data_IF_533437355398
#
_entry.id   IF_533437355398
#
_cell.length_a   1.000
_cell.length_b   1.000
_cell.length_c   1.000
_cell.angle_alpha   90.00
_cell.angle_beta   90.00
_cell.angle_gamma   90.00
#
_symmetry.space_group_name_H-M   'P 1'
#
loop_
_entity.id
_entity.type
_entity.pdbx_description
1 polymer ?
#
# COMPACT_ATOMS: atom_id res chain seq x y z
N UNK A 1 31.47 -33.12 52.48
CA UNK A 1 30.45 -33.03 51.59
C UNK A 1 30.20 -31.69 51.56
N UNK A 2 31.05 -30.37 50.98
CA UNK A 2 31.57 -29.14 50.29
C UNK A 2 31.93 -28.50 49.37
N UNK A 3 32.13 -29.45 48.08
CA UNK A 3 33.12 -29.49 47.12
C UNK A 3 31.32 -29.46 46.29
N UNK A 4 30.67 -30.31 46.19
CA UNK A 4 29.57 -30.58 45.12
C UNK A 4 28.41 -29.51 44.69
N UNK A 5 28.33 -28.54 45.66
CA UNK A 5 27.28 -27.67 45.74
C UNK A 5 27.83 -26.19 44.81
N UNK A 6 29.66 -26.21 44.96
CA UNK A 6 29.80 -24.72 44.17
C UNK A 6 29.91 -25.30 42.35
N UNK A 7 30.16 -26.53 42.18
CA UNK A 7 30.46 -26.38 40.54
C UNK A 7 28.63 -26.41 39.83
N UNK A 8 27.68 -26.98 40.71
CA UNK A 8 26.37 -26.73 39.90
C UNK A 8 25.30 -25.41 40.17
N UNK A 9 26.31 -24.37 40.82
CA UNK A 9 25.72 -23.13 41.19
C UNK A 9 26.27 -22.35 39.16
N UNK A 10 27.45 -22.48 39.28
CA UNK A 10 27.82 -21.99 38.35
C UNK A 10 27.45 -22.16 36.60
N UNK A 11 27.11 -23.93 36.76
CA UNK A 11 26.68 -24.27 35.54
C UNK A 11 25.06 -23.99 35.28
N UNK A 12 24.46 -23.45 36.18
CA UNK A 12 23.35 -23.23 36.04
C UNK A 12 23.21 -21.72 35.61
N UNK A 13 23.82 -20.71 36.39
CA UNK A 13 23.88 -19.62 36.20
C UNK A 13 24.61 -19.25 35.23
N UNK A 14 25.56 -19.58 33.80
CA UNK A 14 25.84 -19.98 32.96
C UNK A 14 24.97 -20.50 31.45
N UNK A 15 23.92 -21.14 32.43
CA UNK A 15 22.88 -21.69 31.18
C UNK A 15 21.84 -20.50 30.87
N UNK A 16 21.66 -19.92 32.21
CA UNK A 16 20.70 -18.76 32.03
C UNK A 16 20.87 -17.66 31.61
N UNK A 17 22.18 -17.32 31.93
CA UNK A 17 22.69 -16.43 31.00
C UNK A 17 22.97 -16.10 29.82
N UNK A 18 23.43 -17.33 29.19
CA UNK A 18 23.17 -17.45 27.95
C UNK A 18 21.89 -17.98 27.28
N UNK A 19 20.78 -18.43 28.19
CA UNK A 19 19.57 -18.44 27.46
C UNK A 19 18.56 -17.24 27.79
N UNK A 20 19.60 -16.64 28.39
CA UNK A 20 19.10 -14.91 28.55
C UNK A 20 19.27 -13.85 27.05
N UNK A 21 20.75 -14.32 27.27
CA UNK A 21 21.40 -13.34 25.92
C UNK A 21 20.59 -14.38 24.72
N UNK A 22 20.32 -15.35 24.39
CA UNK A 22 19.89 -16.14 23.08
C UNK A 22 18.72 -15.39 23.20
N UNK A 23 17.73 -15.19 24.34
CA UNK A 23 16.48 -14.41 24.16
C UNK A 23 16.24 -12.91 23.66
N UNK A 24 17.57 -12.53 24.13
CA UNK A 24 17.51 -10.96 24.00
C UNK A 24 18.26 -10.82 22.85
N UNK A 25 19.38 -11.79 22.46
CA UNK A 25 19.54 -11.85 20.98
C UNK A 25 17.85 -11.70 19.93
N UNK A 26 17.40 -12.83 19.92
CA UNK A 26 15.99 -13.00 19.70
C UNK A 26 15.00 -11.93 19.52
N UNK A 27 15.16 -11.01 21.07
CA UNK A 27 14.47 -10.42 21.09
C UNK A 27 14.70 -8.54 20.34
N UNK A 28 16.40 -8.59 19.70
CA UNK A 28 16.80 -7.62 18.79
C UNK A 28 17.00 -8.09 17.33
N UNK A 29 16.33 -9.32 17.10
CA UNK A 29 16.48 -9.05 16.10
C UNK A 29 14.80 -9.25 15.09
N UNK A 30 14.07 -8.37 14.74
CA UNK A 30 13.15 -8.49 13.68
C UNK A 30 12.62 -9.68 13.04
N UNK A 31 11.19 -10.17 13.36
CA UNK A 31 10.80 -11.39 12.64
C UNK A 31 11.04 -11.40 11.36
N UNK A 32 10.89 -10.78 10.81
CA UNK A 32 10.84 -10.41 9.41
C UNK A 32 11.97 -10.93 8.77
N UNK A 33 13.20 -11.31 9.39
CA UNK A 33 14.73 -11.70 8.78
C UNK A 33 14.82 -12.70 8.14
N UNK A 34 14.20 -13.39 7.89
CA UNK A 34 13.81 -14.94 7.16
C UNK A 34 14.41 -14.51 5.83
N UNK A 35 15.04 -14.71 5.04
CA UNK A 35 15.50 -14.49 3.73
C UNK A 35 15.14 -15.35 2.93
N UNK A 36 15.49 -16.58 3.67
CA UNK A 36 14.83 -17.97 2.64
C UNK A 36 12.89 -17.99 2.42
N UNK A 37 12.32 -17.49 3.42
CA UNK A 37 11.08 -16.82 3.08
C UNK A 37 10.65 -16.22 2.11
N UNK A 38 11.12 -15.25 2.38
CA UNK A 38 11.21 -13.60 1.73
C UNK A 38 11.37 -14.28 0.43
N UNK A 39 12.51 -14.96 0.06
CA UNK A 39 12.76 -14.96 -1.25
C UNK A 39 12.99 -16.43 -1.93
N UNK A 40 11.96 -17.13 -1.37
CA UNK A 40 12.03 -18.63 -1.82
C UNK A 40 11.81 -19.07 -3.28
N UNK A 41 10.57 -17.83 -3.84
CA UNK A 41 10.32 -17.99 -5.54
C UNK A 41 11.31 -17.01 -6.28
N UNK A 42 12.25 -16.79 -5.55
CA UNK A 42 13.45 -15.71 -6.61
C UNK A 42 14.49 -16.64 -7.09
N UNK A 43 14.91 -16.80 -8.17
CA UNK A 43 16.40 -17.12 -8.86
C UNK A 43 17.20 -16.02 -7.88
N UNK A 44 18.65 -16.92 -8.58
CA UNK A 44 19.95 -15.97 -7.85
C UNK A 44 19.59 -14.92 -8.96
N UNK A 45 19.23 -14.75 -10.28
CA UNK A 45 19.97 -14.09 -11.29
C UNK A 45 18.72 -13.00 -11.08
N UNK A 46 17.42 -13.26 -10.82
CA UNK A 46 16.17 -12.11 -10.14
C UNK A 46 16.90 -11.56 -9.00
N UNK A 47 17.51 -12.28 -8.00
CA UNK A 47 18.33 -11.48 -6.61
C UNK A 47 19.23 -10.56 -7.01
N UNK A 48 20.09 -11.48 -8.42
CA UNK A 48 21.15 -9.92 -8.86
C UNK A 48 20.72 -8.92 -9.30
N UNK A 49 19.80 -9.35 -10.42
CA UNK A 49 18.84 -7.83 -11.27
C UNK A 49 18.50 -7.15 -9.92
N UNK A 50 17.54 -7.39 -9.11
CA UNK A 50 16.91 -6.43 -8.02
C UNK A 50 18.07 -6.04 -7.29
N UNK A 51 19.26 -6.79 -7.22
CA UNK A 51 20.33 -5.78 -6.07
C UNK A 51 20.95 -4.42 -6.98
N UNK A 52 21.13 -4.96 -8.36
CA UNK A 52 21.57 -4.30 -8.85
C UNK A 52 20.65 -2.67 -9.48
N UNK A 53 19.55 -2.99 -9.47
CA UNK A 53 18.74 -1.86 -9.71
C UNK A 53 18.17 -1.65 -8.51
N UNK A 54 18.12 -1.78 -6.87
CA UNK A 54 17.95 -0.89 -5.89
C UNK A 54 19.22 -0.17 -5.36
N UNK A 55 20.30 -0.94 -5.80
CA UNK A 55 22.14 -0.37 -5.71
C UNK A 55 21.84 1.22 -6.82
N UNK A 56 21.42 0.96 -7.71
CA UNK A 56 21.43 2.43 -8.52
C UNK A 56 20.09 3.12 -7.85
N UNK A 57 19.21 2.52 -7.68
CA UNK A 57 17.88 3.51 -7.25
C UNK A 57 18.18 4.34 -5.49
N UNK A 58 19.70 3.51 -5.25
CA UNK A 58 20.13 3.94 -3.71
C UNK A 58 20.79 5.53 -4.01
N UNK A 59 21.24 5.93 -5.28
CA UNK A 59 22.12 6.83 -5.47
C UNK A 59 21.18 7.71 -5.84
N UNK A 60 21.02 8.87 -5.00
CA UNK A 60 20.09 10.24 -5.57
C UNK A 60 20.38 10.92 -6.99
N UNK A 61 21.45 11.05 -7.26
CA UNK A 61 22.25 11.94 -8.95
C UNK A 61 21.47 10.99 -9.48
N UNK A 62 21.78 9.42 -10.03
CA UNK A 62 21.69 9.01 -10.92
C UNK A 62 19.55 8.09 -11.34
N UNK A 63 19.08 8.55 -9.82
CA UNK A 63 18.24 8.57 -9.78
C UNK A 63 17.08 9.55 -10.82
N UNK A 64 17.46 10.90 -9.95
CA UNK A 64 17.13 11.97 -10.76
C UNK A 64 17.50 11.79 -12.00
N UNK A 65 18.83 11.33 -12.52
CA UNK A 65 18.88 11.58 -14.08
C UNK A 65 18.24 10.65 -14.89
N UNK A 66 18.16 9.46 -14.15
CA UNK A 66 17.22 8.43 -14.64
C UNK A 66 15.91 8.58 -14.96
N UNK A 67 15.25 9.54 -14.02
CA UNK A 67 13.89 10.22 -13.67
C UNK A 67 13.74 11.02 -15.24
N UNK A 68 14.35 11.81 -15.43
CA UNK A 68 14.83 13.01 -16.18
C UNK A 68 14.77 12.39 -17.37
N UNK A 69 15.72 11.02 -17.77
CA UNK A 69 15.69 10.66 -19.00
C UNK A 69 14.69 10.08 -19.30
N UNK A 70 14.02 8.99 -18.21
CA UNK A 70 12.54 8.74 -18.30
C UNK A 70 11.30 9.36 -18.98
N UNK A 71 11.35 10.18 -19.01
CA UNK A 71 9.99 11.36 -18.68
C UNK A 71 10.21 11.75 -20.32
N UNK A 72 11.42 12.17 -20.19
CA UNK A 72 12.18 12.81 -21.96
C UNK A 72 11.89 11.63 -22.94
N UNK A 73 12.24 10.61 -22.86
CA UNK A 73 12.37 9.59 -23.71
C UNK A 73 10.39 8.77 -23.87
N UNK A 74 9.88 8.92 -23.03
CA UNK A 74 8.62 8.04 -23.15
C UNK A 74 7.68 9.52 -23.68
N UNK A 75 7.68 10.55 -23.28
CA UNK A 75 6.99 11.79 -24.35
C UNK A 75 7.49 11.43 -26.08
N UNK A 76 8.82 11.14 -25.89
CA UNK A 76 8.98 10.51 -27.64
C UNK A 76 9.39 9.62 -28.26
N UNK A 77 8.63 8.56 -27.62
CA UNK A 77 8.39 7.11 -28.06
C UNK A 77 9.83 6.51 -28.61
N UNK A 78 10.84 6.36 -27.71
CA UNK A 78 11.90 5.70 -28.11
C UNK A 78 11.73 4.08 -27.93
N UNK A 79 11.68 3.54 -28.56
CA UNK A 79 11.19 2.05 -28.14
C UNK A 79 12.27 1.31 -27.12
N UNK A 80 13.67 1.26 -27.92
CA UNK A 80 14.50 0.58 -27.15
C UNK A 80 14.59 1.20 -25.33
N UNK A 81 13.95 2.71 -25.26
CA UNK A 81 14.03 2.62 -23.49
C UNK A 81 12.90 2.38 -22.90
N UNK A 82 11.59 2.17 -24.23
CA UNK A 82 10.84 1.46 -23.56
C UNK A 82 10.83 -0.10 -23.07
N UNK A 83 11.51 -1.01 -23.83
CA UNK A 83 12.30 -2.19 -23.39
C UNK A 83 13.40 -2.26 -22.27
N UNK A 84 14.44 -1.16 -22.44
CA UNK A 84 14.81 -1.17 -20.71
C UNK A 84 14.12 -1.00 -19.33
N UNK A 85 13.27 -0.06 -19.24
CA UNK A 85 12.55 0.36 -18.74
C UNK A 85 11.46 -1.07 -18.34
N UNK A 86 11.04 -1.84 -19.45
CA UNK A 86 10.01 -2.90 -19.13
C UNK A 86 11.06 -3.79 -18.89
N UNK A 87 12.50 -4.43 -18.92
CA UNK A 87 12.92 -5.23 -18.69
C UNK A 87 13.76 -5.10 -16.97
N UNK A 88 13.56 -3.47 -16.55
CA UNK A 88 14.28 -3.53 -15.57
C UNK A 88 12.78 -2.95 -14.61
N UNK A 89 12.49 -2.03 -14.26
CA UNK A 89 11.74 -0.60 -13.30
C UNK A 89 10.13 -1.71 -13.30
N UNK A 90 9.90 -2.10 -14.41
CA UNK A 90 8.62 -2.80 -14.76
C UNK A 90 8.48 -4.00 -14.77
N UNK A 91 9.13 -5.13 -14.61
CA UNK A 91 9.61 -6.11 -14.36
C UNK A 91 9.50 -6.51 -12.53
N UNK A 92 10.24 -5.35 -12.12
CA UNK A 92 10.19 -5.28 -10.48
C UNK A 92 8.68 -4.64 -9.92
N UNK A 93 8.32 -3.92 -10.21
CA UNK A 93 7.16 -3.39 -9.72
C UNK A 93 5.92 -3.41 -10.09
N UNK A 94 5.79 -4.06 -11.18
CA UNK A 94 4.25 -4.39 -12.27
C UNK A 94 4.33 -5.46 -12.28
N UNK A 95 2.77 -6.05 -12.44
CA UNK A 95 2.31 -7.86 -12.70
C UNK A 95 2.75 -7.78 -14.14
N UNK A 96 2.32 -6.78 -15.44
CA UNK A 96 2.27 -7.18 -16.47
C UNK A 96 1.31 -6.14 -17.46
N UNK A 97 1.60 -5.54 -18.73
CA UNK A 97 0.96 -4.70 -19.09
C UNK A 97 -0.92 -5.07 -19.49
N UNK A 98 -1.37 -6.49 -19.13
CA UNK A 98 -2.95 -6.26 -18.86
C UNK A 98 -2.82 -6.96 -18.00
N UNK A 99 -4.16 -7.32 -17.46
CA UNK A 99 -4.52 -8.10 -16.72
C UNK A 99 -4.39 -9.74 -16.80
N UNK A 100 -4.44 -9.98 -17.73
CA UNK A 100 -3.78 -11.48 -18.27
C UNK A 100 -2.74 -11.69 -18.23
N UNK A 101 -1.84 -10.78 -18.41
CA UNK A 101 -0.20 -11.04 -17.85
C UNK A 101 -0.51 -11.12 -16.60
N UNK A 102 -0.53 -10.02 -15.67
CA UNK A 102 -0.47 -9.96 -14.08
C UNK A 102 -0.73 -11.60 -13.64
N UNK A 103 -1.98 -12.12 -14.28
CA UNK A 103 -2.49 -13.54 -13.77
C UNK A 103 -1.57 -14.53 -13.57
N UNK A 104 -0.62 -14.77 -13.55
CA UNK A 104 1.01 -15.53 -13.54
C UNK A 104 1.51 -14.96 -12.50
N UNK A 105 1.55 -13.93 -12.03
CA UNK A 105 2.00 -13.34 -10.83
C UNK A 105 1.31 -13.39 -10.07
N UNK A 106 -0.23 -13.86 -10.06
CA UNK A 106 -1.44 -13.41 -9.02
C UNK A 106 -1.27 -14.84 -8.27
N UNK A 107 -0.95 -16.27 -9.48
CA UNK A 107 -1.46 -17.67 -9.33
C UNK A 107 0.13 -17.80 -8.50
N UNK A 108 1.45 -17.37 -8.83
CA UNK A 108 2.19 -17.50 -7.79
C UNK A 108 2.50 -17.31 -6.70
N UNK A 109 2.07 -15.51 -6.20
CA UNK A 109 1.70 -15.04 -4.91
C UNK A 109 0.87 -16.18 -3.84
N UNK A 110 -0.04 -15.98 -4.58
CA UNK A 110 -1.42 -16.76 -3.92
C UNK A 110 -1.05 -18.47 -3.60
N UNK A 111 0.07 -19.12 -4.26
CA UNK A 111 0.56 -20.25 -3.55
C UNK A 111 0.77 -20.08 -2.51
N UNK A 112 1.42 -18.75 -1.46
CA UNK A 112 2.05 -18.35 -0.66
C UNK A 112 1.00 -17.89 -0.12
N UNK A 113 0.08 -17.95 0.08
CA UNK A 113 -1.75 -16.81 0.56
C UNK A 113 -1.58 -15.61 0.51
N UNK A 114 -0.31 -15.24 -0.29
CA UNK A 114 -0.33 -13.63 -0.75
C UNK A 114 -1.44 -13.31 -1.64
N UNK A 115 -2.47 -12.72 -1.30
CA UNK A 115 -3.59 -12.07 -2.29
C UNK A 115 -3.11 -10.84 -2.95
N UNK A 116 -3.88 -10.43 -3.90
CA UNK A 116 -3.44 -9.57 -4.93
C UNK A 116 -4.33 -8.53 -5.21
N UNK A 117 -4.39 -7.10 -4.96
CA UNK A 117 -4.84 -5.67 -5.44
C UNK A 117 -4.77 -5.66 -6.74
N UNK A 118 -5.73 -5.24 -7.98
CA UNK A 118 -5.45 -5.16 -9.08
C UNK A 118 -5.51 -3.56 -9.02
N UNK A 119 -4.27 -2.82 -9.63
CA UNK A 119 -4.52 -1.05 -9.95
C UNK A 119 -4.15 -1.23 -11.36
N UNK A 120 -5.12 -0.15 -12.14
CA UNK A 120 -4.68 0.04 -13.32
C UNK A 120 -4.13 1.53 -13.17
N UNK A 121 -3.26 1.41 -13.49
CA UNK A 121 -2.05 2.73 -12.98
C UNK A 121 -1.65 3.49 -14.13
N UNK A 122 -2.89 3.37 -14.58
CA UNK A 122 -2.93 5.13 -15.80
C UNK A 122 -3.13 6.81 -14.92
N UNK A 123 -2.10 7.18 -15.18
CA UNK A 123 -2.14 8.53 -14.44
C UNK A 123 -1.37 9.76 -15.61
N UNK A 124 -2.64 11.00 -15.26
CA UNK A 124 -1.98 11.82 -15.62
C UNK A 124 -2.66 12.65 -17.05
N UNK A 125 -3.58 11.72 -17.26
CA UNK A 125 -4.86 11.79 -18.12
C UNK A 125 -5.57 12.81 -17.94
N UNK A 126 -6.49 13.78 -18.62
CA UNK A 126 -7.50 14.34 -18.42
C UNK A 126 -8.60 14.92 -19.37
N UNK A 127 -8.38 13.90 -20.36
CA UNK A 127 -9.60 13.59 -21.07
C UNK A 127 -11.00 12.53 -20.33
N UNK A 128 -12.00 13.00 -21.15
CA UNK A 128 -13.47 12.63 -20.67
C UNK A 128 -13.06 11.08 -21.26
N UNK A 129 -12.96 11.06 -22.23
CA UNK A 129 -12.85 9.56 -23.24
C UNK A 129 -12.23 8.79 -22.33
N UNK A 130 -10.91 8.73 -21.53
CA UNK A 130 -9.69 8.13 -20.69
C UNK A 130 -10.50 8.09 -19.43
N UNK A 131 -11.03 8.84 -18.75
CA UNK A 131 -12.09 8.80 -17.68
C UNK A 131 -13.03 7.65 -17.73
N UNK A 132 -14.37 7.64 -18.82
CA UNK A 132 -15.00 6.58 -19.40
C UNK A 132 -14.05 5.10 -19.56
N UNK A 133 -13.07 5.24 -19.97
CA UNK A 133 -12.22 3.76 -20.33
C UNK A 133 -11.89 3.36 -19.47
N UNK A 134 -11.10 4.01 -18.23
CA UNK A 134 -11.09 3.95 -16.85
C UNK A 134 -12.14 3.20 -16.29
N UNK A 135 -13.13 3.88 -15.99
CA UNK A 135 -14.70 2.89 -15.57
C UNK A 135 -14.42 1.72 -15.68
N UNK A 136 -14.91 1.75 -17.10
CA UNK A 136 -15.12 0.79 -17.73
C UNK A 136 -13.74 -0.21 -17.42
N UNK A 137 -12.11 -0.30 -17.39
CA UNK A 137 -10.87 -0.97 -16.62
C UNK A 137 -11.34 -1.35 -15.38
N UNK A 138 -11.86 -0.41 -14.67
CA UNK A 138 -12.07 -1.11 -13.26
C UNK A 138 -13.30 -1.67 -13.07
N UNK A 139 -14.55 -1.85 -14.09
CA UNK A 139 -15.61 -2.79 -14.04
C UNK A 139 -15.02 -4.12 -14.49
N UNK A 140 -14.26 -4.22 -15.42
CA UNK A 140 -13.86 -5.35 -15.95
C UNK A 140 -12.75 -6.18 -14.66
N UNK A 141 -11.84 -5.28 -13.75
CA UNK A 141 -11.64 -5.61 -12.65
C UNK A 141 -12.17 -6.22 -12.01
N UNK A 142 -13.47 -5.44 -11.39
CA UNK A 142 -14.48 -6.36 -10.74
C UNK A 142 -14.80 -7.33 -10.86
N UNK A 143 -15.15 -7.65 -12.06
CA UNK A 143 -15.98 -9.03 -13.02
C UNK A 143 -14.65 -10.01 -12.78
N UNK A 144 -13.46 -9.58 -12.82
CA UNK A 144 -12.37 -10.65 -12.61
C UNK A 144 -11.84 -10.96 -11.11
N UNK A 145 -12.54 -10.10 -10.20
CA UNK A 145 -12.10 -10.60 -8.34
C UNK A 145 -13.52 -11.44 -8.42
N UNK A 146 -14.66 -11.35 -8.62
CA UNK A 146 -15.73 -11.69 -8.10
C UNK A 146 -15.72 -13.83 -8.03
N UNK A 147 -15.54 -13.83 -7.39
CA UNK A 147 -15.29 -15.24 -6.72
C UNK A 147 -14.13 -15.54 -6.67
N UNK A 148 -12.87 -14.57 -7.00
CA UNK A 148 -11.68 -15.11 -7.00
C UNK A 148 -10.83 -15.18 -5.62
N UNK A 149 -10.50 -15.90 -4.42
CA UNK A 149 -9.81 -15.67 -3.12
C UNK A 149 -8.31 -14.95 -3.85
N UNK A 150 -8.02 -14.92 -4.87
CA UNK A 150 -6.59 -14.73 -5.07
C UNK A 150 -6.83 -12.92 -5.23
N UNK A 151 -7.51 -12.45 -5.65
CA UNK A 151 -8.06 -10.74 -5.79
C UNK A 151 -8.92 -10.27 -5.00
N UNK A 152 -8.86 -10.54 -3.68
CA UNK A 152 -10.10 -10.00 -2.72
C UNK A 152 -10.29 -8.47 -2.97
N UNK A 153 -9.83 -7.67 -3.67
CA UNK A 153 -9.65 -6.15 -3.20
C UNK A 153 -9.29 -6.03 -5.05
N UNK A 154 -10.30 -5.09 -5.63
CA UNK A 154 -9.78 -4.25 -6.51
C UNK A 154 -10.16 -2.77 -6.10
N UNK A 155 -9.17 -1.47 -7.26
CA UNK A 155 -8.92 -0.34 -6.26
C UNK A 155 -8.84 0.75 -7.55
N UNK A 156 -8.95 2.08 -7.38
CA UNK A 156 -9.05 3.15 -8.60
C UNK A 156 -8.52 4.12 -7.69
N UNK A 157 -8.19 4.87 -8.43
CA UNK A 157 -7.80 6.10 -7.52
C UNK A 157 -8.99 7.79 -8.66
N UNK A 158 -9.16 8.66 -7.76
CA UNK A 158 -10.09 9.61 -8.16
C UNK A 158 -9.86 9.94 -9.62
N UNK A 159 -8.13 10.28 -9.40
CA UNK A 159 -8.05 11.30 -10.90
C UNK A 159 -7.76 10.21 -12.16
N UNK A 160 -8.42 9.17 -11.85
CA UNK A 160 -8.98 7.88 -13.15
C UNK A 160 -10.30 8.53 -13.04
N UNK A 161 -11.01 9.00 -12.61
CA UNK A 161 -12.74 9.23 -13.08
C UNK A 161 -13.01 11.34 -12.97
N UNK A 162 -12.07 11.62 -12.93
CA UNK A 162 -12.16 13.13 -13.39
C UNK A 162 -11.27 13.85 -12.49
N UNK A 163 -10.83 15.13 -13.11
CA UNK A 163 -9.48 16.06 -12.91
C UNK A 163 -9.80 16.31 -11.80
N UNK A 164 -8.30 16.21 -11.83
CA UNK A 164 -7.91 17.19 -10.08
C UNK A 164 -8.65 18.52 -10.05
N UNK A 165 -8.64 19.57 -10.44
CA UNK A 165 -8.91 20.37 -10.46
C UNK A 165 -10.16 20.62 -10.03
N UNK A 166 -11.59 19.42 -10.66
CA UNK A 166 -12.77 19.58 -10.62
C UNK A 166 -13.19 19.01 -8.95
N UNK A 167 -12.43 18.22 -8.46
CA UNK A 167 -12.41 17.58 -6.59
C UNK A 167 -11.83 18.70 -6.00
N UNK A 168 -10.94 19.65 -6.63
CA UNK A 168 -10.48 20.72 -5.71
C UNK A 168 -11.31 22.02 -5.22
N UNK A 169 -12.09 22.24 -6.31
CA UNK A 169 -13.09 23.07 -7.11
C UNK A 169 -14.03 22.48 -5.79
N UNK A 170 -14.41 21.45 -5.58
CA UNK A 170 -15.78 20.99 -5.17
C UNK A 170 -15.44 20.61 -3.46
N UNK A 171 -14.35 20.59 -3.41
CA UNK A 171 -14.00 20.21 -1.98
C UNK A 171 -13.52 21.71 -0.88
N UNK A 172 -13.46 23.06 -2.02
CA UNK A 172 -13.78 24.44 -1.43
C UNK A 172 -15.06 24.83 -1.33
N UNK A 173 -16.32 24.15 -1.53
CA UNK A 173 -17.24 24.46 -1.06
C UNK A 173 -17.91 25.81 -1.90
N UNK A 174 -16.68 26.21 -3.43
CA UNK A 174 -17.53 27.64 -3.62
C UNK A 174 -18.87 27.00 -5.17
N UNK A 175 -19.24 28.24 -5.04
CA UNK A 175 -20.41 27.74 -6.10
C UNK A 175 -19.77 27.42 -7.45
N UNK A 176 -20.28 26.12 -8.37
CA UNK A 176 -19.51 25.87 -9.30
C UNK A 176 -20.68 26.68 -10.67
N UNK A 177 -19.42 26.47 -11.58
CA UNK A 177 -20.16 26.94 -13.04
C UNK A 177 -21.10 25.66 -13.32
N UNK A 178 -21.81 25.98 -14.52
CA UNK A 178 -23.02 24.92 -15.01
C UNK A 178 -21.82 24.06 -15.41
N UNK A 179 -21.05 24.14 -16.24
CA UNK A 179 -19.90 23.31 -16.97
C UNK A 179 -19.28 22.79 -15.83
N UNK A 180 -19.12 23.16 -14.71
CA UNK A 180 -18.52 21.96 -14.08
C UNK A 180 -19.10 21.41 -12.92
N UNK A 181 -20.77 21.94 -12.62
CA UNK A 181 -21.74 21.08 -12.30
C UNK A 181 -21.92 19.21 -12.79
N UNK A 182 -21.97 19.91 -14.30
CA UNK A 182 -22.11 18.82 -15.28
C UNK A 182 -20.62 17.77 -15.18
N UNK A 183 -19.86 18.29 -15.52
CA UNK A 183 -18.64 17.65 -14.68
C UNK A 183 -18.29 16.95 -13.69
N UNK A 184 -18.56 17.49 -12.33
CA UNK A 184 -19.07 16.85 -11.69
C UNK A 184 -19.82 15.56 -11.24
N UNK A 185 -20.98 15.83 -11.86
CA UNK A 185 -22.03 14.91 -11.86
C UNK A 185 -21.55 13.76 -12.91
N UNK A 186 -20.63 13.81 -13.22
CA UNK A 186 -20.14 12.72 -14.05
C UNK A 186 -19.48 11.93 -13.21
N UNK A 187 -18.35 12.81 -12.77
CA UNK A 187 -17.62 11.96 -11.72
C UNK A 187 -18.24 11.03 -10.67
N UNK A 188 -19.35 11.69 -10.12
CA UNK A 188 -19.69 11.05 -9.60
C UNK A 188 -20.74 9.87 -9.70
N UNK A 189 -21.17 9.78 -11.32
CA UNK A 189 -21.97 8.76 -11.53
C UNK A 189 -20.70 7.69 -12.01
N UNK A 190 -19.49 7.93 -12.49
CA UNK A 190 -18.69 6.83 -12.66
C UNK A 190 -18.21 6.02 -11.13
N UNK A 191 -18.56 7.05 -10.32
CA UNK A 191 -18.14 6.31 -8.64
C UNK A 191 -19.46 5.61 -8.35
N UNK A 192 -20.55 5.64 -8.47
CA UNK A 192 -21.84 5.30 -8.24
C UNK A 192 -21.67 3.94 -9.56
N UNK A 193 -21.50 3.82 -10.54
CA UNK A 193 -21.22 2.96 -11.30
C UNK A 193 -20.32 1.75 -10.66
N UNK A 194 -19.62 1.93 -10.35
CA UNK A 194 -18.14 0.78 -9.86
C UNK A 194 -18.57 0.55 -8.39
N UNK A 195 -19.42 1.17 -7.20
CA UNK A 195 -19.76 0.93 -6.32
C UNK A 195 -20.78 0.34 -6.35
N UNK A 196 -21.76 0.60 -7.11
CA UNK A 196 -23.21 -0.51 -7.46
C UNK A 196 -22.50 -1.84 -8.04
N UNK A 197 -21.59 -1.84 -8.93
CA UNK A 197 -21.26 -3.25 -9.97
C UNK A 197 -20.26 -4.06 -8.51
N UNK A 198 -19.20 -3.27 -7.94
CA UNK A 198 -18.99 -4.18 -6.63
C UNK A 198 -20.12 -4.29 -5.34
N UNK A 199 -20.77 -3.97 -5.20
CA UNK A 199 -21.41 -4.23 -4.44
C UNK A 199 -22.47 -5.32 -4.67
N UNK A 200 -23.26 -5.56 -6.15
CA UNK A 200 -23.70 -6.87 -6.75
C UNK A 200 -23.34 -8.14 -6.75
N UNK A 201 -22.07 -7.46 -7.05
CA UNK A 201 -20.78 -9.21 -7.00
C UNK A 201 -20.47 -9.37 -6.32
N UNK A 202 -20.42 -8.75 -4.90
CA UNK A 202 -19.83 -8.91 -3.67
C UNK A 202 -18.27 -9.18 -3.55
N UNK A 203 -17.61 -7.99 -4.32
CA UNK A 203 -16.10 -7.63 -4.53
C UNK A 203 -15.80 -6.08 -3.54
N UNK A 204 -14.99 -6.14 -2.54
CA UNK A 204 -14.62 -4.73 -1.89
C UNK A 204 -13.72 -4.05 -2.97
N UNK A 205 -14.26 -2.81 -2.95
CA UNK A 205 -13.67 -2.41 -3.68
C UNK A 205 -12.97 -0.85 -3.11
N UNK A 206 -11.93 -0.64 -2.97
CA UNK A 206 -10.72 0.54 -2.26
C UNK A 206 -10.66 1.61 -2.97
N UNK A 207 -10.86 2.94 -2.75
CA UNK A 207 -11.06 3.84 -3.38
C UNK A 207 -9.43 4.92 -2.91
N UNK A 208 -8.40 5.41 -3.58
CA UNK A 208 -7.30 5.58 -3.46
C UNK A 208 -7.45 6.81 -2.76
N UNK A 209 -5.87 7.59 -2.28
CA UNK A 209 -6.39 8.71 -1.40
C UNK A 209 -5.20 9.54 -1.94
N UNK A 210 -5.41 10.21 -2.71
CA UNK A 210 -4.46 11.35 -3.52
C UNK A 210 -3.50 12.29 -3.21
N UNK A 211 -3.70 13.94 -3.34
CA UNK A 211 -2.99 14.78 -2.88
C UNK A 211 -4.22 15.26 -1.92
N UNK A 212 -3.79 16.48 -1.28
CA UNK A 212 -5.09 16.89 0.13
C UNK A 212 -5.75 18.01 -0.80
N UNK A 213 -5.51 18.93 -1.46
CA UNK A 213 -6.26 19.86 -1.86
C UNK A 213 -7.49 19.08 -2.58
N UNK A 214 -7.47 17.93 -3.05
CA UNK A 214 -8.57 17.26 -3.82
C UNK A 214 -9.26 16.07 -3.02
N UNK A 215 -8.34 16.24 -1.54
CA UNK A 215 -8.93 14.90 -0.93
C UNK A 215 -10.29 14.79 -0.21
N UNK A 216 -10.83 16.25 0.28
CA UNK A 216 -12.27 16.53 1.08
C UNK A 216 -13.39 16.37 0.16
N UNK A 217 -12.89 16.35 -1.19
CA UNK A 217 -14.39 15.98 -2.66
C UNK A 217 -14.32 14.55 -1.96
N UNK A 218 -13.45 13.82 -2.49
CA UNK A 218 -13.45 12.43 -2.16
C UNK A 218 -13.68 12.09 -1.14
N UNK A 219 -13.09 12.07 -0.15
CA UNK A 219 -13.50 11.54 1.39
C UNK A 219 -15.18 11.93 1.39
N UNK A 220 -15.78 13.04 1.25
CA UNK A 220 -17.46 13.23 1.07
C UNK A 220 -17.75 12.15 -0.02
N UNK A 221 -17.77 12.17 -1.16
CA UNK A 221 -18.09 11.37 -2.11
C UNK A 221 -18.05 9.90 -1.64
N UNK A 222 -16.96 9.29 -1.13
CA UNK A 222 -16.85 8.01 -0.84
C UNK A 222 -17.35 7.69 0.50
N UNK A 223 -17.59 8.04 1.52
CA UNK A 223 -18.83 8.60 2.68
C UNK A 223 -19.75 8.26 1.99
N UNK A 224 -20.25 8.97 1.15
CA UNK A 224 -22.04 8.52 0.46
C UNK A 224 -21.69 7.29 -0.27
N UNK A 225 -20.91 6.47 -0.67
CA UNK A 225 -20.66 5.54 -1.22
C UNK A 225 -20.93 4.63 -0.40
N UNK A 226 -20.03 4.68 1.11
CA UNK A 226 -20.15 4.26 1.94
C UNK A 226 -21.74 3.79 2.94
N UNK A 227 -22.27 4.69 2.87
CA UNK A 227 -23.52 4.85 3.38
C UNK A 227 -24.40 4.31 2.43
N UNK A 228 -24.35 4.52 1.24
CA UNK A 228 -25.06 3.94 0.58
C UNK A 228 -25.05 2.11 0.28
N UNK A 229 -23.81 1.87 0.04
CA UNK A 229 -23.58 0.30 0.21
C UNK A 229 -23.07 -0.42 1.12
N UNK A 230 -22.38 0.14 2.19
CA UNK A 230 -21.67 -1.14 3.62
C UNK A 230 -22.82 -1.10 4.35
N UNK A 231 -24.10 -1.54 3.87
CA UNK A 231 -25.46 -1.61 5.28
C UNK A 231 -25.37 -2.98 5.94
N UNK A 232 -24.97 -4.33 5.49
CA UNK A 232 -24.26 -5.59 5.77
C UNK A 232 -22.54 -5.39 6.38
N UNK A 233 -22.20 -5.23 5.30
CA UNK A 233 -20.39 -4.99 5.62
C UNK A 233 -19.96 -4.08 4.54
N UNK A 234 -18.32 -3.86 4.64
CA UNK A 234 -17.56 -3.35 4.25
C UNK A 234 -17.34 -3.39 2.67
N UNK A 235 -17.97 -2.98 1.93
CA UNK A 235 -17.97 -3.37 0.39
C UNK A 235 -17.01 -2.04 -0.31
N UNK A 236 -17.33 -0.76 -0.14
CA UNK A 236 -16.58 0.60 -0.45
C UNK A 236 -15.42 0.93 0.79
N UNK A 237 -14.22 1.34 0.40
CA UNK A 237 -13.68 1.48 1.54
C UNK A 237 -12.83 2.73 0.99
N UNK A 238 -12.59 3.46 1.92
CA UNK A 238 -11.77 4.69 1.82
C UNK A 238 -10.12 4.38 2.14
N UNK A 239 -9.33 5.20 1.37
CA UNK A 239 -7.76 5.38 1.74
C UNK A 239 -7.69 6.75 2.87
N UNK A 240 -7.02 6.20 4.00
CA UNK A 240 -6.74 6.99 5.15
C UNK A 240 -5.22 7.46 4.89
N UNK A 241 -4.76 8.80 4.70
CA UNK A 241 -3.25 9.03 4.35
C UNK A 241 -3.04 9.54 6.02
N UNK A 242 -2.25 8.88 6.87
CA UNK A 242 -2.15 8.88 8.16
C UNK A 242 -0.78 10.10 8.52
N UNK A 243 -0.18 10.09 7.66
CA UNK A 243 1.34 11.80 7.49
C UNK A 243 0.47 12.53 7.40
N UNK A 244 -0.97 12.96 7.32
CA UNK A 244 -1.89 14.25 7.30
C UNK A 244 -2.13 14.66 8.57
N UNK A 245 -2.29 15.66 8.78
CA UNK A 245 -2.90 15.97 10.25
C UNK A 245 -4.57 15.83 10.27
N UNK A 246 -5.08 16.22 11.87
CA UNK A 246 -6.37 15.87 11.45
C UNK A 246 -7.17 14.69 11.49
N UNK A 247 -6.34 13.71 11.07
CA UNK A 247 -6.84 12.28 10.45
C UNK A 247 -7.39 11.41 11.52
N UNK A 248 -6.81 11.55 12.94
CA UNK A 248 -8.03 10.91 14.24
C UNK A 248 -9.15 11.50 14.19
N UNK A 249 -9.48 12.60 14.17
CA UNK A 249 -10.62 13.65 14.32
C UNK A 249 -11.29 13.34 13.03
N UNK A 250 -11.36 12.90 12.12
CA UNK A 250 -12.03 12.14 11.12
C UNK A 250 -12.18 11.28 11.10
N UNK A 251 -11.72 9.92 11.38
CA UNK A 251 -11.87 9.00 11.82
C UNK A 251 -12.90 8.96 13.06
N UNK A 252 -13.17 9.68 14.03
CA UNK A 252 -13.82 9.55 14.85
C UNK A 252 -15.21 9.95 14.99
N UNK A 253 -15.20 11.10 14.00
CA UNK A 253 -16.72 11.88 13.34
C UNK A 253 -17.11 10.98 12.15
N UNK A 254 -16.23 10.16 11.60
CA UNK A 254 -17.01 8.92 10.69
C UNK A 254 -17.07 7.81 11.14
N UNK A 255 -16.66 7.58 12.45
CA UNK A 255 -17.24 6.27 13.28
C UNK A 255 -18.67 6.64 13.92
N UNK A 256 -19.22 7.59 14.31
CA UNK A 256 -20.29 8.54 15.07
C UNK A 256 -21.38 9.14 13.92
N UNK A 257 -20.74 8.95 12.70
CA UNK A 257 -21.35 9.19 11.61
C UNK A 257 -22.09 7.81 11.25
N UNK A 258 -21.51 6.70 11.19
CA UNK A 258 -21.59 5.50 10.60
C UNK A 258 -22.55 4.50 11.56
N UNK A 259 -22.25 4.87 12.80
CA UNK A 259 -22.92 4.63 13.84
C UNK A 259 -23.95 5.09 14.27
N UNK A 260 -24.68 6.16 13.78
CA UNK A 260 -26.28 6.66 13.75
C UNK A 260 -26.72 6.67 12.61
N UNK A 261 -26.18 6.20 11.34
CA UNK A 261 -26.88 6.06 9.73
C UNK A 261 -26.85 4.31 9.63
N UNK A 262 -25.99 3.41 10.66
CA UNK A 262 -26.03 2.18 10.48
C UNK A 262 -25.84 1.94 9.52
N UNK A 263 -24.47 1.79 9.21
CA UNK A 263 -23.43 1.53 7.87
C UNK A 263 -21.96 0.90 8.65
N UNK A 264 -21.27 -0.02 8.04
CA UNK A 264 -19.89 -0.54 8.08
C UNK A 264 -19.09 0.45 7.79
N UNK A 265 -17.74 0.62 7.96
CA UNK A 265 -16.74 1.71 7.81
C UNK A 265 -15.76 0.47 7.01
N UNK A 266 -15.06 0.88 5.80
CA UNK A 266 -13.88 0.22 5.44
C UNK A 266 -13.10 1.31 5.14
N UNK A 267 -11.48 0.92 5.24
CA UNK A 267 -10.06 1.87 5.78
C UNK A 267 -9.41 0.98 5.09
N UNK A 268 -9.02 1.58 4.21
CA UNK A 268 -7.30 1.11 3.89
C UNK A 268 -6.37 2.35 4.21
N UNK A 269 -5.36 2.26 5.47
CA UNK A 269 -4.34 2.65 5.85
C UNK A 269 -2.99 3.05 5.62
N UNK A 270 -2.59 4.05 4.93
CA UNK A 270 -1.26 4.33 4.44
C UNK A 270 -0.55 5.51 5.35
N UNK A 271 0.85 5.70 5.29
CA UNK A 271 1.11 6.56 5.51
C UNK A 271 1.01 8.25 4.46
N UNK A 272 1.40 7.79 3.14
CA UNK A 272 1.06 9.01 2.30
C UNK A 272 1.99 9.13 1.41
N UNK A 273 2.04 9.01 0.10
CA UNK A 273 3.19 9.29 -1.08
C UNK A 273 3.36 10.61 -1.87
N UNK A 274 2.84 11.52 -1.27
CA UNK A 274 3.10 12.91 -1.74
C UNK A 274 3.72 13.67 -1.15
N UNK A 275 3.98 13.66 -0.02
CA UNK A 275 4.82 14.44 1.20
C UNK A 275 5.49 15.75 0.91
N UNK A 276 6.70 15.72 -0.09
CA UNK A 276 7.45 16.51 -0.85
C UNK A 276 6.35 17.63 -1.94
N UNK A 277 5.59 16.90 -2.81
CA UNK A 277 4.56 17.93 -3.39
C UNK A 277 3.55 18.62 -3.22
N UNK A 278 2.89 18.25 -1.19
CA UNK A 278 2.36 18.73 -0.42
C UNK A 278 2.79 19.90 0.01
N UNK A 279 4.20 19.87 0.71
CA UNK A 279 4.70 20.84 1.26
C UNK A 279 5.34 22.19 0.29
N UNK A 280 5.31 21.78 -0.77
CA UNK A 280 5.92 22.70 -2.25
C UNK A 280 4.72 23.38 -2.47
N UNK A 281 3.27 22.69 -2.21
CA UNK A 281 2.59 23.50 -2.96
C UNK A 281 1.87 24.19 -1.61
N UNK A 282 2.06 24.08 -0.09
CA UNK A 282 1.57 24.74 0.86
C UNK A 282 2.72 26.06 1.10
N UNK A 283 3.77 25.83 0.82
CA UNK A 283 4.86 27.05 0.77
C UNK A 283 4.01 28.13 -0.42
N UNK A 284 3.88 27.44 -1.62
CA UNK A 284 3.59 28.28 -2.97
C UNK A 284 2.40 29.15 -2.94
N UNK A 285 1.01 28.41 -1.64
CA UNK A 285 -0.34 28.69 -2.04
C UNK A 285 0.08 29.63 -0.51
N UNK A 286 0.97 29.59 0.55
CA UNK A 286 0.66 30.29 1.50
C UNK A 286 -0.20 29.98 2.46
N UNK A 287 -0.26 28.53 2.32
CA UNK A 287 -1.34 27.51 3.11
C UNK A 287 -0.76 26.79 4.59
N UNK A 288 -1.28 26.74 5.75
CA UNK A 288 -0.44 25.79 6.73
C UNK A 288 0.13 24.38 6.09
N UNK A 289 1.41 23.59 6.18
CA UNK A 289 1.27 22.25 5.76
C UNK A 289 0.36 21.33 6.12
N UNK A 290 -0.38 20.34 5.52
CA UNK A 290 -0.89 19.41 6.02
C UNK A 290 -0.64 18.14 6.74
N UNK A 291 1.09 18.49 6.49
CA UNK A 291 1.52 17.08 7.04
C UNK A 291 2.29 16.99 8.05
N UNK A 292 2.96 16.23 8.73
CA UNK A 292 2.76 15.68 10.31
C UNK A 292 4.39 16.27 10.31
N UNK A 293 4.42 17.07 11.57
CA UNK A 293 5.61 17.97 10.80
C UNK A 293 7.17 17.12 11.23
N UNK A 294 6.94 15.34 11.70
CA UNK A 294 7.86 14.55 11.39
C UNK A 294 7.81 13.18 10.87
N UNK A 295 8.69 12.35 10.87
CA UNK A 295 8.29 10.61 10.12
C UNK A 295 7.80 10.56 11.61
N UNK A 296 8.54 11.10 12.82
CA UNK A 296 8.03 9.83 14.17
C UNK A 296 6.26 10.52 14.32
N UNK A 297 6.17 11.33 13.96
CA UNK A 297 4.50 12.07 14.50
C UNK A 297 3.69 11.08 13.37
N UNK A 298 3.98 11.24 12.13
CA UNK A 298 3.71 10.05 10.58
C UNK A 298 2.90 8.61 11.56
N UNK A 299 4.28 8.43 11.88
CA UNK A 299 4.56 6.81 12.48
C UNK A 299 3.60 6.44 14.01
N UNK A 300 3.33 7.83 14.62
CA UNK A 300 2.50 7.66 15.74
C UNK A 300 0.83 7.78 15.52
N UNK A 301 0.96 8.25 14.51
CA UNK A 301 -0.38 8.73 13.97
C UNK A 301 -1.20 7.33 13.00
N UNK A 302 -0.30 7.24 12.78
CA UNK A 302 -0.37 5.28 11.69
C UNK A 302 -0.80 4.40 13.35
N UNK A 303 -0.04 4.11 14.02
CA UNK A 303 0.14 3.21 15.14
C UNK A 303 -1.09 3.85 16.27
N UNK A 304 -1.76 4.90 15.85
CA UNK A 304 -3.09 5.22 16.68
C UNK A 304 -4.24 5.13 15.85
N UNK A 305 -4.37 4.85 14.71
CA UNK A 305 -5.28 3.81 13.61
C UNK A 305 -5.22 2.92 13.65
N UNK A 306 -3.75 1.87 13.95
CA UNK A 306 -4.13 0.75 14.73
C UNK A 306 -5.26 0.32 15.76
N UNK A 307 -5.07 1.47 16.28
CA UNK A 307 -5.77 0.95 17.76
C UNK A 307 -7.21 1.35 17.76
N UNK A 308 -7.45 2.37 17.21
CA UNK A 308 -8.83 2.92 16.65
C UNK A 308 -9.93 1.74 15.69
N UNK A 309 -8.86 1.19 14.62
CA UNK A 309 -9.41 -0.18 14.12
C UNK A 309 -9.60 -1.04 15.36
N UNK A 310 -9.13 -1.65 15.99
CA UNK A 310 -9.01 -2.93 16.74
C UNK A 310 -9.71 -2.61 18.23
N UNK A 311 -10.21 -1.46 18.47
CA UNK A 311 -11.09 -1.19 19.25
C UNK A 311 -12.60 -0.98 18.56
N UNK A 312 -13.05 -0.80 17.56
CA UNK A 312 -14.13 -0.66 16.46
C UNK A 312 -13.95 -1.97 15.59
N UNK A 313 -13.88 -2.87 16.16
CA UNK A 313 -14.24 -4.10 14.68
C UNK A 313 -15.81 -4.58 14.49
N UNK A 314 -16.17 -4.16 15.62
CA UNK A 314 -17.93 -4.22 15.19
C UNK A 314 -18.17 -3.38 14.06
N UNK A 315 -17.68 -2.04 14.11
CA UNK A 315 -17.78 -1.40 12.08
C UNK A 315 -17.33 -1.21 11.91
N UNK A 316 -15.95 -1.12 12.30
CA UNK A 316 -14.29 -0.87 10.93
C UNK A 316 -13.58 -2.01 10.43
N UNK A 317 -13.90 -2.32 9.12
CA UNK A 317 -12.66 -2.89 8.52
C UNK A 317 -11.07 -2.23 8.29
N UNK A 318 -10.10 -3.07 8.34
CA UNK A 318 -8.98 -2.30 7.79
C UNK A 318 -8.25 -3.45 6.97
N UNK A 319 -7.22 -2.36 6.31
CA UNK A 319 -6.62 -2.45 5.49
C UNK A 319 -4.96 -1.79 5.12
N UNK A 320 -4.07 -2.72 5.93
CA UNK A 320 -3.06 -1.64 6.66
C UNK A 320 -1.69 -2.28 5.62
N UNK A 321 -1.98 -0.76 4.65
CA UNK A 321 -0.63 -0.74 4.13
C UNK A 321 0.48 -0.06 3.67
N UNK A 322 1.42 -0.60 4.39
CA UNK A 322 2.74 -0.63 5.23
C UNK A 322 3.70 -1.19 4.63
N UNK A 323 5.03 -1.01 4.71
CA UNK A 323 6.61 -1.25 4.61
C UNK A 323 7.25 -1.45 5.79
N UNK A 324 6.75 -0.54 7.22
CA UNK A 324 7.10 -0.62 8.64
C UNK A 324 7.32 -1.79 8.98
N UNK A 325 7.82 -2.34 9.55
CA UNK A 325 7.97 -4.08 10.02
C UNK A 325 7.35 -3.65 11.73
N UNK A 326 7.66 -2.59 11.81
CA UNK A 326 7.54 -2.26 13.89
C UNK A 326 5.77 -1.92 14.03
N UNK A 327 5.38 -1.38 12.69
CA UNK A 327 3.61 -1.01 12.70
C UNK A 327 2.90 -2.68 12.33
N UNK A 328 3.60 -3.25 11.00
CA UNK A 328 3.25 -4.66 11.04
C UNK A 328 3.38 -5.29 11.83
N UNK A 329 4.64 -5.75 12.82
CA UNK A 329 4.71 -6.13 14.17
C UNK A 329 3.46 -5.67 14.88
N UNK A 330 3.23 -4.21 15.41
CA UNK A 330 2.16 -3.83 16.52
C UNK A 330 0.77 -4.02 16.20
N UNK A 331 0.53 -4.06 14.67
CA UNK A 331 -0.97 -4.97 14.56
C UNK A 331 -0.97 -6.51 14.81
N UNK A 332 0.17 -7.27 14.42
CA UNK A 332 0.05 -8.41 15.01
C UNK A 332 0.07 -9.18 16.18
N UNK A 333 0.87 -8.35 17.52
CA UNK A 333 0.93 -7.94 18.65
C UNK A 333 -0.34 -8.11 19.32
N UNK A 334 -1.23 -6.67 18.72
CA UNK A 334 -2.16 -6.77 19.30
C UNK A 334 -3.70 -7.66 19.25
N UNK A 335 -3.61 -8.34 17.52
CA UNK A 335 -4.28 -9.32 17.62
C UNK A 335 -3.97 -10.21 17.87
N UNK A 336 -2.71 -10.85 18.56
CA UNK A 336 -2.79 -12.04 19.42
C UNK A 336 -2.94 -11.59 20.97
N UNK A 337 -2.90 -10.50 21.07
CA UNK A 337 -3.47 -9.72 23.17
C UNK A 337 -5.37 -9.95 22.85
N UNK A 338 -5.60 -10.13 21.82
CA UNK A 338 -7.18 -9.90 21.66
C UNK A 338 -7.40 -11.27 21.31
N UNK A 339 -6.87 -12.33 20.94
CA UNK A 339 -7.12 -13.38 20.78
C UNK A 339 -7.69 -13.52 19.32
N UNK A 340 -7.73 -12.44 18.41
CA UNK A 340 -8.02 -12.81 17.13
C UNK A 340 -6.97 -14.10 16.45
N UNK A 341 -8.07 -14.60 15.64
CA UNK A 341 -7.38 -15.67 14.16
C UNK A 341 -6.55 -14.66 13.72
N UNK A 342 -5.45 -15.14 12.67
CA UNK A 342 -4.61 -14.74 11.46
C UNK A 342 -5.24 -14.15 10.55
N UNK A 343 -6.39 -15.04 10.26
CA UNK A 343 -6.91 -14.61 9.16
C UNK A 343 -8.30 -13.62 9.41
N UNK A 344 -8.39 -12.83 10.49
CA UNK A 344 -9.55 -12.71 10.61
C UNK A 344 -10.19 -11.43 9.81
N UNK A 345 -11.19 -11.45 9.37
CA UNK A 345 -12.35 -11.05 7.85
C UNK A 345 -11.89 -9.80 7.89
N UNK A 346 -11.81 -8.73 9.18
CA UNK A 346 -11.65 -7.84 9.06
C UNK A 346 -10.54 -6.75 8.58
N UNK A 347 -9.30 -7.74 9.24
CA UNK A 347 -8.00 -7.37 9.44
C UNK A 347 -7.09 -7.77 8.14
N UNK A 348 -6.47 -6.96 7.32
CA UNK A 348 -5.94 -7.27 5.89
C UNK A 348 -4.29 -6.69 6.24
N UNK A 349 -3.10 -6.87 6.03
CA UNK A 349 -2.06 -6.27 5.56
C UNK A 349 -1.85 -6.09 3.87
N UNK A 350 -0.99 -5.50 3.60
CA UNK A 350 -0.50 -4.83 2.43
C UNK A 350 1.05 -4.37 2.12
N UNK A 351 1.56 -4.59 1.05
CA UNK A 351 2.45 -4.01 0.65
C UNK A 351 2.85 -3.63 -1.38
N UNK A 352 3.07 -3.02 -1.54
CA UNK A 352 3.73 -2.62 -2.45
C UNK A 352 4.45 -4.00 -3.13
N UNK A 353 4.12 -4.34 -5.01
CA UNK A 353 4.58 -5.46 -5.68
C UNK A 353 5.84 -4.82 -5.70
N UNK A 354 6.83 -5.75 -5.48
CA UNK A 354 8.29 -5.77 -5.69
C UNK A 354 9.19 -5.34 -4.33
N UNK A 355 8.23 -4.79 -3.56
CA UNK A 355 9.13 -4.32 -2.17
C UNK A 355 8.69 -5.07 -0.62
N UNK A 356 9.03 -5.15 0.38
CA UNK A 356 9.10 -6.02 1.43
C UNK A 356 8.73 -6.99 1.34
N UNK A 357 9.14 -7.75 -0.07
CA UNK A 357 8.74 -9.50 0.66
C UNK A 357 9.13 -10.32 1.46
N UNK A 358 9.88 -9.39 2.21
CA UNK A 358 10.36 -9.93 4.19
C UNK A 358 9.26 -10.19 4.83
N UNK A 359 8.44 -9.29 4.85
CA UNK A 359 7.19 -9.04 5.58
C UNK A 359 6.26 -9.81 4.89
N UNK A 360 5.80 -9.13 3.39
CA UNK A 360 4.15 -9.96 2.80
C UNK A 360 4.68 -11.54 2.57
N UNK A 361 5.57 -12.44 2.52
CA UNK A 361 5.78 -13.94 2.58
C UNK A 361 5.86 -14.08 4.03
N UNK A 362 6.00 -13.78 5.02
CA UNK A 362 5.95 -13.94 6.00
C UNK A 362 5.17 -13.94 6.47
N UNK A 363 3.81 -12.70 6.63
CA UNK A 363 2.29 -12.76 6.80
C UNK A 363 2.06 -13.93 6.24
N UNK A 364 2.26 -14.63 4.76
CA UNK A 364 1.26 -15.56 4.06
C UNK A 364 2.07 -16.77 4.67
N UNK A 365 2.93 -16.66 5.50
CA UNK A 365 3.22 -18.28 5.67
C UNK A 365 2.79 -18.35 7.26
N UNK A 366 2.61 -16.88 8.21
CA UNK A 366 1.79 -17.21 9.03
C UNK A 366 0.12 -17.21 8.92
N UNK A 367 -0.19 -17.34 7.74
CA UNK A 367 -2.30 -17.44 7.29
C UNK A 367 -1.99 -16.48 7.80
N UNK A 368 -1.89 -15.13 7.89
CA UNK A 368 -2.32 -13.67 7.89
C UNK A 368 -2.86 -13.18 6.75
N UNK A 369 -3.97 -12.53 6.59
CA UNK A 369 -4.60 -11.88 5.71
C UNK A 369 -3.66 -10.95 4.68
N UNK A 370 -2.97 -11.06 3.90
CA UNK A 370 -2.00 -9.97 3.25
C UNK A 370 -2.23 -10.07 1.68
N UNK A 371 -1.68 -8.79 1.26
CA UNK A 371 -1.78 -8.46 -0.03
C UNK A 371 -0.77 -7.98 -0.86
N UNK A 372 -0.36 -7.56 -2.15
CA UNK A 372 0.09 -7.08 -2.91
C UNK A 372 -0.31 -6.22 -3.57
N UNK A 373 -0.30 -4.46 -3.69
CA UNK A 373 -0.95 -4.06 -4.32
C UNK A 373 0.45 -3.89 -5.76
N UNK A 374 -0.31 -4.68 -6.52
CA UNK A 374 0.00 -5.06 -8.14
C UNK A 374 -0.48 -4.25 -9.05
N UNK A 375 -0.01 -3.24 -9.65
CA UNK A 375 0.15 -2.33 -10.74
C UNK A 375 -0.06 -3.19 -12.04
N UNK A 376 -0.52 -2.90 -12.66
CA UNK A 376 -0.74 -3.17 -14.20
C UNK A 376 -0.85 -1.89 -15.31
N UNK A 377 -0.55 -2.20 -16.64
CA UNK A 377 -0.94 -0.96 -17.55
C UNK A 377 0.40 -0.92 -18.36
N UNK A 378 0.15 -0.29 -20.04
CA UNK A 378 0.60 -0.43 -20.76
C UNK A 378 2.05 0.91 -19.93
N UNK A 379 2.89 -0.01 -20.59
CA UNK A 379 4.83 0.88 -19.80
C UNK A 379 5.23 2.27 -19.43
N UNK A 380 4.26 2.60 -20.97
CA UNK A 380 4.69 4.42 -21.23
C UNK A 380 3.35 4.79 -19.99
N UNK A 381 2.16 4.73 -20.03
CA UNK A 381 1.06 4.86 -18.99
C UNK A 381 1.47 4.40 -17.23
N UNK A 382 2.02 3.71 -16.85
CA UNK A 382 2.93 3.71 -15.94
C UNK A 382 3.81 4.17 -15.44
N UNK A 383 4.55 4.67 -15.89
CA UNK A 383 5.89 5.67 -15.96
C UNK A 383 5.67 6.66 -14.43
N UNK A 384 5.13 7.41 -14.24
CA UNK A 384 4.92 8.25 -13.56
C UNK A 384 4.31 7.12 -11.82
N UNK A 385 4.16 6.27 -12.30
CA UNK A 385 3.92 5.08 -10.82
C UNK A 385 5.15 4.71 -10.59
N UNK A 386 6.45 4.48 -11.86
CA UNK A 386 7.38 3.55 -11.46
C UNK A 386 8.51 4.87 -10.65
N UNK A 387 8.20 6.46 -11.30
CA UNK A 387 8.81 7.22 -10.97
C UNK A 387 8.74 7.29 -9.71
N UNK A 388 7.59 7.51 -8.92
CA UNK A 388 7.30 8.14 -7.24
C UNK A 388 7.60 6.66 -6.78
N UNK A 389 7.84 5.35 -7.19
CA UNK A 389 8.56 3.75 -6.37
C UNK A 389 9.89 4.38 -6.62
N UNK A 390 10.48 4.73 -7.53
CA UNK A 390 11.94 5.02 -7.45
C UNK A 390 12.04 6.27 -6.56
N UNK A 391 11.71 7.54 -6.38
CA UNK A 391 11.96 8.58 -5.34
C UNK A 391 11.69 8.25 -4.29
N UNK A 392 10.74 7.18 -3.52
CA UNK A 392 10.15 7.00 -2.38
C UNK A 392 11.12 6.23 -1.67
N UNK A 393 12.29 5.29 -2.45
CA UNK A 393 12.77 4.33 -2.57
C UNK A 393 14.51 5.22 -2.22
N UNK A 394 14.45 6.50 -2.58
CA UNK A 394 15.29 7.70 -1.86
C UNK A 394 14.79 8.24 -0.89
N UNK A 395 13.91 8.48 -1.06
CA UNK A 395 13.31 9.54 -0.05
C UNK A 395 13.25 8.84 1.67
N UNK A 396 12.85 7.85 1.58
CA UNK A 396 12.64 7.13 3.19
C UNK A 396 14.04 6.71 3.16
N UNK A 397 14.53 7.18 3.56
CA UNK A 397 15.82 6.65 5.02
C UNK A 397 16.02 5.34 5.64
N UNK A 398 16.98 4.36 5.03
CA UNK A 398 17.07 2.77 5.31
C UNK A 398 16.16 2.04 4.39
N UNK A 399 15.05 2.47 3.74
CA UNK A 399 14.03 1.08 3.46
C UNK A 399 14.76 0.97 2.00
N UNK A 400 15.62 1.12 1.24
CA UNK A 400 16.63 0.53 -0.03
C UNK A 400 17.60 -0.06 0.97
N UNK A 401 18.27 0.68 1.77
CA UNK A 401 19.57 0.27 2.58
C UNK A 401 18.70 -1.63 2.90
N UNK A 402 17.56 -1.32 3.51
CA UNK A 402 16.78 -2.83 3.98
C UNK A 402 16.72 -4.09 3.09
N UNK A 403 16.19 -3.47 2.25
CA UNK A 403 16.01 -4.36 0.61
C UNK A 403 17.56 -4.99 0.10
N UNK A 404 18.61 -4.03 0.10
CA UNK A 404 19.75 -4.21 0.10
C UNK A 404 20.34 -5.59 0.46
N UNK A 405 20.46 -4.96 2.01
CA UNK A 405 20.71 -6.03 2.96
C UNK A 405 20.14 -7.06 3.26
N UNK A 406 18.52 -7.45 2.82
CA UNK A 406 17.98 -8.77 3.01
C UNK A 406 18.45 -9.73 1.28
N UNK A 407 18.88 -8.99 0.22
CA UNK A 407 19.31 -9.85 -0.87
C UNK A 407 20.58 -10.08 -1.20
N UNK A 408 21.40 -8.90 -0.19
CA UNK A 408 22.50 -9.81 -0.08
C UNK A 408 22.56 -10.93 1.29
N UNK A 409 22.02 -11.01 2.40
CA UNK A 409 22.06 -12.30 2.99
C UNK A 409 21.53 -12.90 2.29
N UNK A 410 20.66 -12.95 1.01
CA UNK A 410 20.24 -14.13 0.66
C UNK A 410 21.01 -14.74 -0.13
N UNK A 411 21.98 -13.79 -0.72
CA UNK A 411 22.97 -14.46 -1.83
C UNK A 411 23.55 -15.19 -1.49
N UNK A 412 24.37 -14.15 -0.11
CA UNK A 412 25.58 -15.01 1.02
C UNK A 412 25.05 -16.55 1.27
N UNK A 413 23.91 -16.74 1.99
CA UNK A 413 23.46 -18.01 2.43
C UNK A 413 23.15 -18.63 1.14
N UNK A 414 22.78 -18.78 0.48
CA UNK A 414 22.79 -19.52 -1.06
C UNK A 414 24.10 -19.82 -2.35
N UNK A 415 25.17 -19.41 -1.56
CA UNK A 415 26.10 -19.18 -2.35
C UNK A 415 27.18 -20.55 -0.66
N UNK A 416 26.64 -20.53 0.38
CA UNK A 416 27.20 -21.06 1.15
C UNK A 416 26.66 -22.56 1.84
N UNK A 417 25.84 -22.96 0.59
CA UNK A 417 25.02 -24.11 0.39
C UNK A 417 26.00 -25.03 -0.53
#
# INVERSE_FOLDING_TARGET
MKFFTKLNFKFVFSIHIVSLNLLNLNLLMSIFNNTQIAFADKTDAQLRKAYWMFKAIEQPVVTKLGISALNFTVEKDFPFVTDIVKKTLFEQFCGGETREESMQVVKQMFKRHVGSIFDYAIEGKAEENVFDETCEEIKQNIKFAEGNPAIPFVVFKPTGFGRIEIYEEVGKKVELTTSQKEEWARVVKRYEEVCQMAFDRNVVLMIDAEETWMQDATDDLVNQMMEKFNREKAIVWNTIQMYRTGRMEYLAEDLERAKAKNYFLGYKFVRGAYMEKERERAAEMNYPDPIQPTKQASDDNYNAAINFVLNNLDRVSAFFGTHNEKSTELVMDKMRAMYLPHDHPQIHFGQLYGMSDNITYYLGEEKYNVCKYLPYGPVKDVVPYLTRRAQENTSVAGQTGRELGLINKELKRRKNK
#
